data_IF_572635904744
#
_entry.id   IF_572635904744
#
_cell.length_a   1.000
_cell.length_b   1.000
_cell.length_c   1.000
_cell.angle_alpha   90.00
_cell.angle_beta   90.00
_cell.angle_gamma   90.00
#
_symmetry.space_group_name_H-M   'P 1'
#
loop_
_entity.id
_entity.type
_entity.pdbx_description
1 polymer ?
#
# COMPACT_ATOMS: atom_id res chain seq x y z
N UNK A 1 7.10 4.54 -7.86
CA UNK A 1 6.41 3.94 -6.49
C UNK A 1 5.21 3.90 -7.30
N UNK A 2 4.51 4.49 -8.38
CA UNK A 2 3.71 3.75 -8.77
C UNK A 2 3.94 2.02 -9.55
N UNK A 3 3.01 1.11 -9.79
CA UNK A 3 3.54 -0.01 -9.88
C UNK A 3 4.82 -1.01 -8.58
N UNK A 4 4.92 -0.58 -7.72
CA UNK A 4 5.97 -1.10 -6.69
C UNK A 4 4.89 -1.55 -5.26
N UNK A 5 5.60 -2.86 -5.38
CA UNK A 5 4.79 -3.96 -4.39
C UNK A 5 5.52 -3.67 -2.95
N UNK A 6 4.63 -4.31 -2.26
CA UNK A 6 4.80 -3.89 -0.48
C UNK A 6 3.95 -5.58 0.00
N UNK A 7 3.93 -4.59 1.35
CA UNK A 7 2.58 -5.49 2.21
C UNK A 7 1.95 -4.64 2.75
N UNK A 8 0.62 -4.83 3.52
CA UNK A 8 0.14 -4.39 4.78
C UNK A 8 1.01 -4.32 5.92
N UNK A 9 1.07 -3.32 6.56
CA UNK A 9 1.94 -3.70 7.93
C UNK A 9 0.68 -2.99 9.31
N UNK A 10 -0.15 -2.00 8.81
CA UNK A 10 -1.42 -2.01 9.51
C UNK A 10 -2.63 -1.86 8.99
N UNK A 11 -3.75 -2.39 9.20
CA UNK A 11 -4.79 -2.50 8.16
C UNK A 11 -5.57 -1.29 8.06
N UNK A 12 -5.55 -1.89 6.29
CA UNK A 12 -6.22 -1.16 5.03
C UNK A 12 -7.86 -1.23 4.85
N UNK A 13 -8.38 0.01 5.04
CA UNK A 13 -10.15 -0.77 5.24
C UNK A 13 -10.34 0.35 4.71
N UNK A 14 -12.18 0.24 3.91
CA UNK A 14 -13.54 1.37 3.80
C UNK A 14 -13.08 2.45 5.17
N UNK A 15 -13.00 3.92 4.31
CA UNK A 15 -12.37 4.76 5.06
C UNK A 15 -11.35 4.69 6.66
N UNK A 16 -10.92 3.94 6.53
CA UNK A 16 -9.25 4.05 7.16
C UNK A 16 -8.05 3.93 6.40
N UNK A 17 -7.44 4.76 6.93
CA UNK A 17 -5.88 5.04 6.72
C UNK A 17 -5.01 3.38 7.10
N UNK A 18 -4.83 2.91 6.06
CA UNK A 18 -3.12 1.60 6.77
C UNK A 18 -2.46 2.03 6.40
N UNK A 19 -1.26 1.47 7.00
CA UNK A 19 0.04 1.55 6.70
C UNK A 19 0.21 0.41 5.78
N UNK A 20 1.55 0.18 4.73
CA UNK A 20 2.44 -0.33 3.92
C UNK A 20 3.61 -0.44 3.89
N UNK A 21 4.66 -1.28 3.78
CA UNK A 21 5.82 -1.37 3.41
C UNK A 21 6.05 -1.46 2.49
N UNK A 22 6.56 -0.48 1.40
CA UNK A 22 6.56 -0.78 0.05
C UNK A 22 7.93 -0.88 -0.38
N UNK A 23 8.31 -1.74 -1.48
CA UNK A 23 9.79 -2.04 -1.80
C UNK A 23 10.20 -0.73 -2.98
N UNK A 24 10.84 0.42 -2.34
CA UNK A 24 11.33 0.91 -3.69
C UNK A 24 12.73 0.93 -4.00
N UNK A 25 12.94 0.35 -5.04
CA UNK A 25 13.94 -0.23 -5.54
C UNK A 25 15.47 0.73 -5.75
N UNK A 26 15.26 2.43 -5.38
CA UNK A 26 16.11 3.21 -6.14
C UNK A 26 16.97 3.60 -4.57
N UNK A 27 16.19 3.40 -3.55
CA UNK A 27 16.56 3.79 -1.88
C UNK A 27 17.33 2.06 -1.26
N UNK A 28 17.29 0.92 -2.69
CA UNK A 28 18.07 -0.37 -2.40
C UNK A 28 16.97 -0.75 -0.75
N UNK A 29 16.10 -0.37 -0.54
CA UNK A 29 15.11 -1.05 0.71
C UNK A 29 13.57 -0.60 0.93
N UNK A 30 12.97 -0.90 1.92
CA UNK A 30 11.46 -0.56 1.91
C UNK A 30 10.92 0.47 3.06
N UNK A 31 10.42 1.25 2.28
CA UNK A 31 9.77 2.19 3.02
C UNK A 31 8.10 2.18 3.78
N UNK A 32 8.14 3.03 4.73
CA UNK A 32 6.43 2.84 5.05
C UNK A 32 5.95 3.97 4.52
N UNK A 33 4.56 3.80 4.06
CA UNK A 33 3.33 4.78 3.65
C UNK A 33 2.24 4.85 4.35
N UNK A 34 1.37 5.83 4.71
CA UNK A 34 -0.37 5.60 4.42
C UNK A 34 -0.32 5.19 2.98
N UNK A 35 -1.44 4.54 3.36
CA UNK A 35 -2.61 3.16 2.75
C UNK A 35 -3.66 3.94 2.70
N UNK A 36 -4.20 4.29 1.42
CA UNK A 36 -5.63 4.03 0.89
C UNK A 36 -6.40 2.57 0.08
N UNK A 37 -7.50 2.20 -0.06
CA UNK A 37 -7.83 1.08 -0.65
C UNK A 37 -7.86 2.18 -2.15
N UNK A 38 -7.64 1.88 -3.35
CA UNK A 38 -7.88 2.39 -4.43
C UNK A 38 -9.02 2.12 -5.13
N UNK A 39 -9.78 1.02 -4.80
CA UNK A 39 -11.24 0.24 -5.29
C UNK A 39 -11.77 -0.20 -3.66
N UNK A 40 -13.35 0.83 -3.48
CA UNK A 40 -13.99 0.14 -2.71
C UNK A 40 -13.87 -1.66 -2.30
N UNK A 41 -14.27 -1.77 -1.22
CA UNK A 41 -13.84 -3.43 -0.89
C UNK A 41 -13.63 -3.68 0.40
N UNK A 42 -13.18 -5.35 0.99
CA UNK A 42 -13.08 -5.40 2.05
C UNK A 42 -11.32 -5.10 2.56
N UNK A 43 -11.83 -5.07 4.14
CA UNK A 43 -10.05 -4.50 4.60
C UNK A 43 -9.32 -5.59 4.55
N UNK A 44 -8.14 -5.26 4.13
CA UNK A 44 -7.06 -6.01 4.03
C UNK A 44 -6.19 -6.45 5.33
N UNK A 45 -6.01 -7.44 5.72
CA UNK A 45 -5.14 -7.96 6.81
C UNK A 45 -3.29 -7.44 6.70
N UNK A 46 -3.07 -7.43 7.60
CA UNK A 46 -1.64 -7.26 8.20
C UNK A 46 -0.84 -8.52 7.18
N UNK A 47 0.12 -8.22 6.18
CA UNK A 47 0.88 -9.12 5.45
C UNK A 47 0.25 -9.30 4.24
N UNK A 48 -0.62 -8.64 3.57
CA UNK A 48 -1.41 -8.85 2.07
C UNK A 48 -0.47 -8.21 1.28
N UNK A 49 -0.40 -9.06 0.23
CA UNK A 49 0.67 -8.55 -0.42
C UNK A 49 -0.30 -7.07 -1.56
N UNK A 50 0.79 -6.17 -1.51
CA UNK A 50 -0.59 -4.96 -2.56
C UNK A 50 0.85 -4.70 -3.83
N UNK A 51 -0.10 -3.81 -4.58
CA UNK A 51 0.79 -3.09 -5.73
C UNK A 51 0.17 -1.76 -5.40
N UNK A 52 0.88 -0.66 -5.83
CA UNK A 52 0.82 0.69 -5.45
C UNK A 52 0.46 0.88 -6.81
N UNK A 53 -1.23 1.65 -7.05
CA UNK A 53 -2.29 1.93 -8.20
C UNK A 53 -1.64 3.79 -8.31
N UNK A 54 -1.67 4.49 -7.33
CA UNK A 54 -1.19 5.78 -6.75
C UNK A 54 -0.03 6.47 -5.89
N UNK A 55 0.72 7.26 -6.65
CA UNK A 55 1.24 7.98 -5.50
C UNK A 55 1.06 9.37 -5.33
N UNK A 56 0.64 9.79 -3.88
CA UNK A 56 0.22 11.18 -3.72
C UNK A 56 1.58 11.44 -2.73
N UNK A 57 2.29 12.17 -3.19
CA UNK A 57 3.73 12.36 -2.05
C UNK A 57 2.99 13.27 -0.84
N UNK A 58 3.31 13.10 0.19
CA UNK A 58 5.33 12.70 0.22
C UNK A 58 4.80 11.39 0.69
N UNK A 59 3.95 10.96 1.46
CA UNK A 59 3.87 9.94 2.05
C UNK A 59 2.92 8.65 1.74
N UNK A 60 1.79 9.19 0.77
CA UNK A 60 0.39 8.61 0.69
C UNK A 60 0.56 7.51 -0.71
N UNK A 61 -0.09 6.45 -0.44
CA UNK A 61 -0.22 5.42 -1.42
C UNK A 61 -1.84 5.36 -1.66
N UNK A 62 -1.83 4.85 -3.04
CA UNK A 62 -3.17 4.35 -3.09
C UNK A 62 -2.92 2.60 -3.12
N UNK A 63 -3.51 1.72 -3.02
CA UNK A 63 -3.34 0.44 -3.32
C UNK A 63 -4.29 -0.68 -3.36
N UNK A 64 -3.87 -1.48 -4.51
CA UNK A 64 -4.97 -2.84 -5.05
C UNK A 64 -3.76 -4.20 -4.06
N UNK A 65 -4.75 -4.95 -3.73
CA UNK A 65 -4.02 -6.45 -3.61
C UNK A 65 -3.48 -6.80 -5.11
N UNK A 66 -1.96 -7.43 -4.44
CA UNK A 66 -1.30 -7.67 -5.49
C UNK A 66 -1.66 -9.75 -5.96
N UNK A 67 -2.30 -10.12 -5.66
CA UNK A 67 -3.28 -11.33 -5.71
C UNK A 67 -4.63 -11.02 -5.41
N UNK A 68 -5.16 -11.34 -6.51
CA UNK A 68 -7.10 -11.65 -6.59
C UNK A 68 -7.25 -12.48 -7.90
#
# INVERSE_FOLDING_TARGET
MIGYTGRVTGKVGAGLVGEVMVQVPERQGSEAFLAYLALPGDPLPVGTPIVVVEYQPPRTVYIAPAIG
#
